data_IF_332962213779
#
_entry.id   IF_332962213779
#
_cell.length_a   1.000
_cell.length_b   1.000
_cell.length_c   1.000
_cell.angle_alpha   90.00
_cell.angle_beta   90.00
_cell.angle_gamma   90.00
#
_symmetry.space_group_name_H-M   'P 1'
#
loop_
_entity.id
_entity.type
_entity.pdbx_description
1 polymer ?
#
# COMPACT_ATOMS: atom_id res chain seq x y z
N UNK A 1 -13.81 -6.32 -1.20
CA UNK A 1 -13.07 -5.28 -2.06
C UNK A 1 -13.86 -5.07 -3.73
N UNK A 2 -13.40 -6.00 -4.28
CA UNK A 2 -14.11 -5.09 -5.71
C UNK A 2 -15.87 -5.19 -5.15
N UNK A 3 -16.55 -6.11 -4.81
CA UNK A 3 -17.74 -5.89 -4.65
C UNK A 3 -18.47 -5.19 -3.57
N UNK A 4 -17.93 -4.32 -2.92
CA UNK A 4 -18.46 -3.05 -2.17
C UNK A 4 -18.11 -2.24 -2.46
N UNK A 5 -17.42 -1.48 -4.03
CA UNK A 5 -17.60 -0.57 -4.78
C UNK A 5 -17.03 -0.74 -5.72
N UNK A 6 -17.69 -1.22 -6.53
CA UNK A 6 -17.26 -1.51 -7.96
C UNK A 6 -17.73 -0.53 -8.89
N UNK A 7 -18.73 0.41 -8.92
CA UNK A 7 -18.80 1.53 -9.67
C UNK A 7 -17.19 2.50 -9.63
N UNK A 8 -17.28 3.04 -8.29
CA UNK A 8 -16.68 4.33 -7.83
C UNK A 8 -15.25 3.71 -7.58
N UNK A 9 -14.70 2.46 -7.35
CA UNK A 9 -13.56 1.98 -7.32
C UNK A 9 -12.95 2.92 -5.53
N UNK A 10 -12.08 2.31 -5.38
CA UNK A 10 -11.34 3.23 -3.93
C UNK A 10 -10.84 3.86 -3.96
N UNK A 11 -10.36 4.42 -5.44
CA UNK A 11 -9.23 5.49 -5.56
C UNK A 11 -8.25 5.07 -5.60
N UNK A 12 -6.82 6.36 -6.17
CA UNK A 12 -6.06 5.82 -6.72
C UNK A 12 -5.06 5.31 -5.73
N UNK A 13 -4.17 4.55 -5.79
CA UNK A 13 -3.31 4.11 -4.32
C UNK A 13 -3.92 3.10 -3.04
N UNK A 14 -5.24 3.15 -3.82
CA UNK A 14 -6.19 2.30 -2.55
C UNK A 14 -6.37 0.97 -2.08
N UNK A 15 -5.56 0.70 -3.18
CA UNK A 15 -5.70 -1.01 -3.44
C UNK A 15 -4.68 -1.48 -2.17
N UNK A 16 -3.76 -1.55 -1.09
CA UNK A 16 -3.07 -1.64 -0.18
C UNK A 16 -3.93 -2.10 1.22
N UNK A 17 -4.64 -0.64 1.26
CA UNK A 17 -5.88 -0.69 2.16
C UNK A 17 -6.92 -1.40 2.08
N UNK A 18 -7.41 -1.39 0.72
CA UNK A 18 -9.00 -2.32 -0.12
C UNK A 18 -8.53 -3.73 0.10
N UNK A 19 -7.38 -4.09 0.36
CA UNK A 19 -6.84 -5.73 0.46
C UNK A 19 -6.22 -5.86 1.98
N UNK A 20 -6.24 -4.92 2.58
CA UNK A 20 -5.98 -5.41 3.79
C UNK A 20 -7.07 -5.70 4.79
N UNK A 21 -8.10 -4.72 4.07
CA UNK A 21 -9.64 -4.97 4.68
C UNK A 21 -10.06 -6.23 4.53
N UNK A 22 -9.96 -7.15 3.33
CA UNK A 22 -10.57 -7.88 3.03
C UNK A 22 -10.40 -8.72 3.38
N UNK A 23 -8.71 -9.09 3.11
CA UNK A 23 -8.02 -10.54 3.81
C UNK A 23 -8.12 -10.68 5.23
N UNK A 24 -8.55 -9.36 5.57
CA UNK A 24 -8.67 -9.04 7.92
C UNK A 24 -10.08 -10.07 7.63
N UNK A 25 -11.01 -9.41 7.21
CA UNK A 25 -12.73 -9.90 7.25
C UNK A 25 -12.96 -11.05 6.65
N UNK A 26 -11.63 -12.11 5.53
CA UNK A 26 -11.75 -13.28 4.86
C UNK A 26 -10.97 -13.67 5.97
N UNK A 27 -10.30 -13.80 6.90
CA UNK A 27 -9.65 -14.59 8.20
C UNK A 27 -10.74 -14.34 9.34
N UNK A 28 -11.15 -13.65 9.39
CA UNK A 28 -11.95 -13.06 10.88
C UNK A 28 -13.51 -14.19 10.34
N UNK A 29 -13.62 -14.63 9.16
CA UNK A 29 -14.96 -15.25 9.12
C UNK A 29 -14.84 -16.98 9.13
N UNK A 30 -13.52 -17.45 9.57
CA UNK A 30 -13.28 -18.94 10.20
C UNK A 30 -13.64 -19.66 8.96
N UNK A 31 -13.61 -19.24 7.49
CA UNK A 31 -13.98 -19.90 6.26
C UNK A 31 -12.25 -20.44 5.34
N UNK A 32 -11.35 -20.47 6.51
CA UNK A 32 -10.21 -20.47 6.27
C UNK A 32 -9.70 -21.86 5.70
N UNK A 33 -8.87 -22.40 4.66
CA UNK A 33 -7.62 -22.88 4.80
C UNK A 33 -6.25 -22.46 5.28
N UNK A 34 -5.33 -23.84 6.14
CA UNK A 34 -4.44 -23.69 6.50
C UNK A 34 -3.37 -23.09 5.71
N UNK A 35 -2.95 -23.82 4.24
CA UNK A 35 -1.88 -23.27 2.98
C UNK A 35 -2.57 -21.82 2.96
N UNK A 36 -3.64 -20.99 2.96
CA UNK A 36 -4.09 -19.66 2.65
C UNK A 36 -3.64 -18.87 3.93
N UNK A 37 -3.44 -19.44 5.41
CA UNK A 37 -2.90 -18.64 6.38
C UNK A 37 -1.33 -18.50 6.20
N UNK A 38 -0.83 -19.48 5.42
CA UNK A 38 0.68 -19.56 4.92
C UNK A 38 0.99 -18.92 3.64
N UNK A 39 0.37 -18.60 2.50
CA UNK A 39 0.80 -17.48 1.53
C UNK A 39 0.32 -16.37 2.30
N UNK A 40 -0.46 -15.97 3.16
CA UNK A 40 -0.78 -14.69 2.95
C UNK A 40 0.02 -13.77 3.14
N UNK A 41 -0.16 -13.13 2.51
CA UNK A 41 0.75 -11.93 2.25
C UNK A 41 0.78 -10.25 2.25
N UNK A 42 1.36 -9.58 2.24
CA UNK A 42 1.11 -7.82 2.37
C UNK A 42 1.54 -7.15 1.13
N UNK A 43 0.64 -7.49 -0.60
CA UNK A 43 1.11 -7.03 -1.60
C UNK A 43 1.26 -5.56 -1.76
N UNK A 44 2.01 -4.18 -1.79
CA UNK A 44 1.93 -3.18 -2.47
C UNK A 44 0.98 -3.03 -3.83
N UNK A 45 1.12 -4.12 -4.60
CA UNK A 45 -0.13 -3.77 -5.59
C UNK A 45 0.01 -5.03 -6.14
N UNK A 46 -1.31 -5.37 -7.06
CA UNK A 46 -2.26 -6.91 -7.08
C UNK A 46 -1.03 -6.84 -8.17
N UNK A 47 -1.01 -8.34 -8.69
CA UNK A 47 -0.56 -9.14 -9.49
C UNK A 47 -1.26 -9.29 -10.89
N UNK A 48 -2.04 -8.27 -11.05
CA UNK A 48 -2.86 -8.17 -12.28
C UNK A 48 -3.31 -6.15 -12.58
N UNK A 49 -2.63 -5.73 -13.53
CA UNK A 49 -3.15 -4.29 -13.41
C UNK A 49 -4.07 -4.00 -13.96
N UNK A 50 -4.94 -5.06 -14.21
CA UNK A 50 -6.73 -4.98 -14.72
C UNK A 50 -7.60 -4.75 -13.67
N UNK A 51 -7.48 -5.48 -12.92
CA UNK A 51 -7.91 -5.80 -11.16
C UNK A 51 -7.60 -4.83 -10.36
N UNK A 52 -6.16 -4.06 -10.40
CA UNK A 52 -5.75 -3.16 -9.58
C UNK A 52 -6.83 -1.84 -10.36
N UNK A 53 -6.65 -1.61 -11.91
CA UNK A 53 -7.51 -0.36 -12.42
C UNK A 53 -8.82 -0.68 -11.73
N UNK A 54 -9.57 -1.47 -11.67
CA UNK A 54 -10.80 -2.07 -11.56
C UNK A 54 -11.39 -1.38 -10.25
N UNK A 55 -10.15 -2.12 -9.23
CA UNK A 55 -10.80 -1.79 -7.63
C UNK A 55 -10.60 -0.50 -7.36
N UNK A 56 -9.33 0.30 -8.12
CA UNK A 56 -9.14 1.34 -7.87
C UNK A 56 -10.07 2.71 -8.18
N UNK A 57 -10.28 2.79 -9.57
CA UNK A 57 -10.96 3.36 -10.73
C UNK A 57 -12.39 2.88 -10.88
N UNK A 58 -12.41 1.79 -10.34
CA UNK A 58 -13.94 1.28 -10.56
C UNK A 58 -14.38 1.27 -12.12
N UNK A 59 -15.74 0.64 -12.36
CA UNK A 59 -16.65 0.21 -13.46
C UNK A 59 -15.76 1.19 -14.80
N UNK A 60 -15.79 1.99 -14.58
CA UNK A 60 -15.97 3.67 -15.73
C UNK A 60 -14.46 3.76 -16.15
N UNK A 61 -13.92 4.02 -15.15
CA UNK A 61 -12.13 3.84 -14.98
C UNK A 61 -11.83 2.82 -16.29
N UNK A 62 -12.49 1.65 -15.60
CA UNK A 62 -11.97 0.32 -15.82
C UNK A 62 -12.56 0.01 -17.84
N UNK A 63 -13.45 0.76 -18.12
CA UNK A 63 -14.16 1.00 -19.47
C UNK A 63 -13.36 1.86 -19.98
N UNK A 64 -13.21 2.41 -19.58
CA UNK A 64 -12.39 3.50 -20.21
C UNK A 64 -10.87 3.18 -20.44
N UNK A 65 -10.66 2.48 -19.52
CA UNK A 65 -9.27 2.04 -20.02
C UNK A 65 -9.13 0.84 -21.10
N UNK A 66 -9.94 0.18 -21.14
CA UNK A 66 -10.35 -0.89 -22.20
C UNK A 66 -10.53 -0.48 -23.60
N UNK A 67 -11.28 0.68 -23.89
CA UNK A 67 -11.90 1.59 -24.76
C UNK A 67 -10.97 1.94 -25.60
N UNK A 68 -9.50 3.01 -24.72
CA UNK A 68 -8.55 3.66 -25.00
C UNK A 68 -7.59 2.37 -25.51
N UNK A 69 -7.54 1.30 -25.11
CA UNK A 69 -6.54 0.14 -25.68
C UNK A 69 -6.64 0.15 -26.96
N UNK A 70 -8.60 -0.54 -26.64
CA UNK A 70 -8.68 -0.95 -28.21
C UNK A 70 -9.00 -0.06 -29.60
N UNK A 71 -8.91 1.50 -29.56
CA UNK A 71 -9.05 2.01 -30.14
C UNK A 71 -6.99 2.64 -30.50
N UNK A 72 -6.57 2.25 -29.64
CA UNK A 72 -5.16 2.00 -29.74
C UNK A 72 -4.36 1.29 -31.14
N UNK A 73 -5.05 -0.12 -30.47
CA UNK A 73 -4.96 -1.69 -30.81
C UNK A 73 -5.41 -1.10 -32.58
N UNK A 74 -6.80 -1.42 -32.68
CA UNK A 74 -7.72 -0.54 -34.02
C UNK A 74 -7.12 0.40 -35.09
N UNK A 75 -6.25 1.50 -34.10
CA UNK A 75 -5.96 2.45 -34.59
C UNK A 75 -4.27 2.15 -35.69
N UNK A 76 -3.34 1.24 -34.64
CA UNK A 76 -2.08 0.98 -35.39
C UNK A 76 -2.25 -0.67 -36.21
N UNK A 77 -3.29 -1.47 -36.13
CA UNK A 77 -3.79 -2.14 -37.73
C UNK A 77 -4.45 -1.45 -38.83
N UNK A 78 -5.42 -0.34 -38.52
CA UNK A 78 -5.40 -0.02 -39.62
C UNK A 78 -4.57 0.97 -40.43
N UNK A 79 -3.40 1.74 -40.15
CA UNK A 79 -2.92 2.31 -40.50
C UNK A 79 -1.62 1.79 -40.58
N UNK A 80 -1.69 0.26 -40.95
CA UNK A 80 -0.73 -0.81 -41.09
C UNK A 80 0.84 -0.66 -39.90
N UNK A 81 0.68 -0.02 -38.83
CA UNK A 81 1.38 -0.33 -38.06
C UNK A 81 1.65 -1.66 -37.26
N UNK A 82 1.98 -2.31 -37.70
CA UNK A 82 1.69 -3.75 -36.98
C UNK A 82 2.72 -3.87 -36.00
N UNK A 83 3.94 -3.43 -36.00
CA UNK A 83 5.08 -3.51 -35.33
C UNK A 83 4.15 -3.38 -34.05
N UNK A 84 4.08 -1.89 -33.51
CA UNK A 84 3.78 -1.32 -32.78
C UNK A 84 2.38 -1.77 -32.23
N UNK A 85 1.20 -1.90 -32.68
CA UNK A 85 0.15 -2.54 -32.48
C UNK A 85 0.43 -4.20 -31.54
N UNK A 86 1.44 -4.73 -32.04
CA UNK A 86 1.93 -5.83 -31.66
C UNK A 86 2.69 -5.67 -30.33
N UNK A 87 3.24 -4.84 -30.71
CA UNK A 87 4.02 -4.61 -29.06
C UNK A 87 3.24 -4.13 -27.89
N UNK A 88 2.16 -3.64 -28.26
CA UNK A 88 0.93 -2.88 -27.51
C UNK A 88 0.02 -4.11 -26.80
N UNK A 89 -0.57 -5.12 -27.94
CA UNK A 89 -0.64 -6.36 -27.32
C UNK A 89 0.39 -7.01 -26.02
N UNK A 90 1.26 -7.28 -26.66
CA UNK A 90 2.53 -7.85 -25.48
C UNK A 90 2.58 -7.39 -24.83
N UNK A 91 2.60 -6.26 -24.51
CA UNK A 91 2.31 -5.46 -23.17
C UNK A 91 0.75 -5.43 -22.54
N UNK A 92 -0.11 -5.47 -23.53
CA UNK A 92 -1.21 -5.68 -22.59
C UNK A 92 -1.49 -6.70 -22.07
N UNK A 93 -1.11 -8.11 -22.91
CA UNK A 93 -0.94 -9.74 -22.12
C UNK A 93 -0.01 -9.57 -20.89
N UNK A 94 1.44 -8.85 -21.43
CA UNK A 94 2.10 -9.02 -20.02
C UNK A 94 1.55 -8.36 -18.81
N UNK A 95 0.88 -7.09 -18.76
CA UNK A 95 0.08 -6.79 -17.35
C UNK A 95 -1.32 -7.38 -17.38
N UNK A 96 -1.39 -8.23 -17.71
CA UNK A 96 -2.61 -9.58 -17.06
C UNK A 96 -1.73 -10.49 -15.67
N UNK A 97 -0.54 -10.69 -15.70
CA UNK A 97 0.45 -11.66 -14.80
C UNK A 97 1.27 -11.18 -14.31
N UNK A 98 1.49 -9.65 -14.21
CA UNK A 98 2.48 -8.64 -13.81
C UNK A 98 2.07 -7.41 -13.41
N UNK A 99 2.96 -6.54 -12.69
CA UNK A 99 2.67 -4.99 -12.39
C UNK A 99 3.10 -4.43 -13.20
N UNK A 100 3.75 -3.88 -14.79
CA UNK A 100 4.43 -3.54 -15.45
C UNK A 100 4.67 -1.69 -15.18
N UNK A 101 2.80 -1.25 -14.98
CA UNK A 101 2.59 0.21 -14.49
C UNK A 101 3.48 1.06 -13.78
N UNK A 102 3.53 0.19 -12.45
CA UNK A 102 3.66 0.89 -11.68
C UNK A 102 5.24 1.48 -11.83
N UNK A 103 5.87 1.04 -12.75
CA UNK A 103 7.92 1.06 -13.35
C UNK A 103 7.30 1.67 -14.77
N UNK A 104 7.53 3.53 -13.66
CA UNK A 104 7.42 4.78 -14.51
C UNK A 104 7.73 4.49 -16.27
N UNK A 105 8.55 3.46 -16.28
CA UNK A 105 9.29 3.29 -17.90
C UNK A 105 7.88 2.64 -18.92
N UNK A 106 7.23 2.36 -18.11
CA UNK A 106 6.21 1.28 -19.07
C UNK A 106 4.78 2.19 -19.46
N UNK A 107 4.46 2.95 -18.70
CA UNK A 107 3.29 4.03 -18.86
C UNK A 107 4.16 4.53 -19.90
N UNK A 108 5.25 5.32 -19.58
CA UNK A 108 5.90 6.13 -21.41
C UNK A 108 6.19 5.17 -22.24
N UNK A 109 5.90 4.03 -22.33
CA UNK A 109 6.42 3.07 -23.79
C UNK A 109 4.50 3.06 -24.36
N UNK A 110 3.71 3.14 -23.13
CA UNK A 110 2.25 2.92 -23.56
C UNK A 110 2.01 3.64 -24.00
N UNK A 111 2.27 4.86 -24.03
CA UNK A 111 1.89 6.45 -24.60
C UNK A 111 2.77 6.50 -25.91
N UNK A 112 4.06 6.04 -26.22
CA UNK A 112 4.38 6.21 -27.26
C UNK A 112 4.04 4.79 -28.43
N UNK A 113 3.83 4.03 -27.58
CA UNK A 113 2.78 2.95 -28.46
C UNK A 113 1.89 3.50 -29.11
N UNK A 114 1.07 3.93 -28.55
CA UNK A 114 -0.31 4.43 -28.20
C UNK A 114 -0.12 5.94 -29.22
N UNK A 115 0.75 6.74 -29.52
CA UNK A 115 1.07 7.27 -30.12
C UNK A 115 1.56 7.00 -32.04
N UNK A 116 2.35 6.20 -31.92
CA UNK A 116 2.73 5.18 -33.21
C UNK A 116 1.83 4.89 -33.71
N UNK A 117 0.86 4.01 -33.21
CA UNK A 117 -0.61 3.46 -33.82
C UNK A 117 -1.52 4.58 -34.07
N UNK A 118 -1.70 5.74 -33.77
CA UNK A 118 -2.42 6.76 -33.88
C UNK A 118 -2.05 7.62 -34.72
N UNK A 119 -0.82 8.05 -34.82
CA UNK A 119 -0.19 8.72 -36.11
C UNK A 119 0.50 7.74 -37.31
N UNK A 120 -1.01 7.20 -37.78
CA UNK A 120 -0.86 6.66 -39.21
C UNK A 120 -0.49 7.46 -40.37
N UNK A 121 0.68 6.65 -41.19
CA UNK A 121 1.12 7.18 -42.32
C UNK A 121 0.71 7.55 -43.43
N UNK A 122 -0.92 7.15 -43.36
CA UNK A 122 -2.17 7.42 -44.85
C UNK A 122 -2.07 8.75 -44.89
N UNK A 123 -1.11 9.67 -45.44
CA UNK A 123 -1.28 10.70 -46.19
C UNK A 123 -1.96 11.13 -47.54
N UNK A 124 -2.36 9.78 -47.68
CA UNK A 124 -3.55 9.62 -49.01
C UNK A 124 -4.86 9.37 -48.98
N UNK A 125 -5.29 9.87 -47.80
CA UNK A 125 -6.32 10.88 -47.31
C UNK A 125 -6.45 12.17 -46.79
N UNK A 126 -6.01 12.92 -47.48
CA UNK A 126 -6.18 14.52 -47.85
C UNK A 126 -7.03 14.66 -48.85
N UNK A 127 -8.39 13.73 -48.66
CA UNK A 127 -9.79 14.15 -49.69
C UNK A 127 -9.77 15.23 -48.25
N UNK A 128 -10.52 16.32 -48.98
CA UNK A 128 -10.67 17.54 -48.76
C UNK A 128 -12.38 17.26 -47.98
N UNK A 129 -12.00 16.98 -46.07
CA UNK A 129 -13.04 16.79 -45.99
C UNK A 129 -13.03 18.47 -44.87
N UNK A 130 -13.80 19.63 -45.43
CA UNK A 130 -14.12 21.16 -44.81
C UNK A 130 -14.10 20.57 -43.00
N UNK A 131 -12.62 20.86 -42.86
CA UNK A 131 -12.42 20.75 -41.18
C UNK A 131 -13.28 21.61 -40.85
N UNK A 132 -14.63 21.75 -40.41
CA UNK A 132 -15.42 22.86 -39.77
C UNK A 132 -14.70 23.48 -38.80
N UNK A 133 -14.81 25.07 -38.52
CA UNK A 133 -14.13 25.53 -37.88
C UNK A 133 -14.17 25.22 -36.28
N UNK A 134 -15.61 24.24 -35.98
CA UNK A 134 -15.17 23.65 -34.82
C UNK A 134 -14.65 22.71 -34.54
N UNK A 135 -14.16 21.76 -35.02
CA UNK A 135 -13.18 20.64 -35.01
C UNK A 135 -11.37 21.75 -34.59
N UNK A 136 -11.09 22.81 -35.41
CA UNK A 136 -10.38 23.42 -35.15
C UNK A 136 -10.12 23.97 -33.94
N UNK A 137 -11.23 24.67 -33.53
CA UNK A 137 -11.26 25.49 -32.12
C UNK A 137 -11.53 24.26 -31.30
N UNK A 138 -12.19 22.73 -31.43
CA UNK A 138 -11.95 21.66 -30.40
C UNK A 138 -10.22 21.71 -29.69
N UNK A 139 -9.84 21.19 -31.08
CA UNK A 139 -8.00 20.33 -30.63
C UNK A 139 -7.67 21.40 -30.20
N UNK A 140 -7.62 22.95 -30.42
CA UNK A 140 -6.96 24.23 -30.04
C UNK A 140 -7.43 24.11 -28.32
N UNK A 141 -8.73 24.16 -27.97
CA UNK A 141 -9.02 24.37 -26.86
C UNK A 141 -8.76 22.82 -25.67
N UNK A 142 -8.46 21.87 -26.64
CA UNK A 142 -7.96 20.45 -26.19
C UNK A 142 -6.32 20.22 -25.60
N UNK A 143 -5.51 20.91 -26.79
CA UNK A 143 -4.14 21.53 -26.44
C UNK A 143 -4.07 22.11 -25.18
N UNK A 144 -4.62 23.39 -24.86
CA UNK A 144 -4.37 24.06 -24.08
C UNK A 144 -4.68 23.49 -22.85
N UNK A 145 -6.21 23.14 -22.64
CA UNK A 145 -6.51 22.28 -21.47
C UNK A 145 -5.57 21.07 -21.23
N UNK A 146 -5.01 20.16 -21.75
CA UNK A 146 -3.98 19.41 -22.00
C UNK A 146 -2.57 20.02 -21.26
N UNK A 147 -2.04 21.32 -22.04
CA UNK A 147 -1.11 21.83 -21.39
C UNK A 147 -1.15 22.85 -20.07
N UNK A 148 -2.36 23.16 -19.86
CA UNK A 148 -2.59 23.22 -18.74
C UNK A 148 -2.41 22.21 -17.24
N UNK A 149 -3.02 21.37 -17.55
CA UNK A 149 -2.93 20.00 -16.79
C UNK A 149 -1.69 19.71 -16.59
N UNK A 150 -0.85 19.58 -17.74
CA UNK A 150 0.54 19.21 -17.09
C UNK A 150 1.34 20.37 -16.67
N UNK A 151 1.04 21.44 -16.58
CA UNK A 151 1.91 22.66 -15.31
C UNK A 151 1.16 22.30 -14.36
N UNK A 152 0.08 22.00 -14.31
CA UNK A 152 -0.34 21.61 -12.71
C UNK A 152 0.31 20.71 -12.41
N UNK A 153 0.29 19.47 -13.22
CA UNK A 153 1.19 18.49 -12.57
C UNK A 153 2.23 18.13 -12.42
N UNK A 154 3.50 18.67 -13.27
CA UNK A 154 4.88 19.25 -12.86
C UNK A 154 4.81 20.49 -11.92
N UNK A 155 4.34 21.38 -11.31
CA UNK A 155 3.79 21.97 -10.43
C UNK A 155 4.00 21.19 -9.12
N UNK A 156 2.64 20.22 -8.84
CA UNK A 156 2.54 19.30 -8.17
C UNK A 156 3.87 18.67 -7.51
N UNK A 157 4.29 17.99 -8.90
CA UNK A 157 5.70 17.13 -8.72
C UNK A 157 6.67 17.75 -8.14
N UNK A 158 7.36 18.83 -8.13
CA UNK A 158 7.85 19.68 -8.59
C UNK A 158 8.03 19.55 -6.84
N UNK A 159 6.83 19.89 -5.62
CA UNK A 159 6.92 19.94 -4.61
C UNK A 159 7.10 18.60 -4.21
N UNK A 160 6.52 17.70 -4.17
CA UNK A 160 6.55 16.17 -4.11
C UNK A 160 8.01 15.77 -4.10
N UNK A 161 8.91 16.26 -5.21
CA UNK A 161 10.34 15.77 -5.65
C UNK A 161 11.18 16.93 -4.73
N UNK A 162 10.86 17.57 -4.51
CA UNK A 162 11.71 18.39 -3.09
C UNK A 162 11.74 18.01 -1.85
N UNK A 163 10.12 18.15 -1.41
CA UNK A 163 9.91 17.18 -0.41
C UNK A 163 10.86 15.96 -0.08
N UNK A 164 10.91 14.76 -1.19
CA UNK A 164 11.37 13.82 -1.18
C UNK A 164 12.87 13.99 -0.94
N UNK A 165 13.42 14.98 -1.71
CA UNK A 165 14.96 15.15 -1.49
C UNK A 165 15.39 15.64 -0.52
N UNK A 166 14.66 16.55 0.41
CA UNK A 166 15.31 17.02 2.15
C UNK A 166 14.41 15.69 2.69
N UNK A 167 13.77 15.29 2.70
CA UNK A 167 13.68 13.22 3.70
C UNK A 167 14.58 12.64 2.91
N UNK A 168 15.22 12.57 2.18
CA UNK A 168 16.56 12.02 1.99
C UNK A 168 18.01 12.60 2.54
N UNK A 169 18.00 13.79 2.64
CA UNK A 169 18.24 14.26 3.36
C UNK A 169 18.58 14.51 5.14
N UNK A 170 17.79 14.00 5.44
CA UNK A 170 16.76 13.81 6.53
C UNK A 170 17.77 12.39 7.10
N UNK A 171 17.87 11.64 5.84
CA UNK A 171 17.73 10.19 6.50
C UNK A 171 19.31 9.75 7.12
N UNK A 172 20.24 10.13 6.80
CA UNK A 172 21.74 9.90 8.02
C UNK A 172 21.27 9.94 9.31
N UNK A 173 20.21 11.36 9.50
CA UNK A 173 19.88 11.51 11.23
C UNK A 173 18.82 10.44 11.64
N UNK A 174 18.01 9.33 10.74
CA UNK A 174 17.08 8.52 11.23
C UNK A 174 17.68 7.56 11.48
N UNK A 175 18.95 7.27 10.51
CA UNK A 175 19.96 6.25 10.78
C UNK A 175 20.54 6.32 12.22
N UNK A 176 21.00 7.22 12.26
CA UNK A 176 22.04 7.12 13.60
C UNK A 176 21.07 7.48 14.51
N UNK A 177 19.67 8.08 15.03
CA UNK A 177 18.46 7.91 16.05
C UNK A 177 18.80 8.91 16.74
N UNK A 178 18.98 10.22 15.94
CA UNK A 178 19.53 11.89 15.86
C UNK A 178 18.03 12.45 16.16
N UNK A 179 16.65 11.82 16.75
CA UNK A 179 15.30 11.82 16.47
C UNK A 179 15.19 13.59 16.74
N UNK A 180 15.42 13.96 17.89
CA UNK A 180 15.23 15.20 18.34
C UNK A 180 15.80 16.25 17.14
N UNK A 181 16.44 15.83 16.36
CA UNK A 181 16.68 17.09 15.26
C UNK A 181 16.52 17.02 14.64
N UNK A 182 15.13 16.39 14.05
CA UNK A 182 14.44 16.06 12.25
C UNK A 182 13.61 16.04 12.83
N UNK A 183 12.90 15.76 14.03
CA UNK A 183 10.62 15.89 14.17
C UNK A 183 10.33 17.01 13.33
N UNK A 184 10.82 18.22 13.97
CA UNK A 184 10.12 19.20 13.29
C UNK A 184 9.78 19.37 11.73
N UNK A 185 10.91 19.26 10.81
CA UNK A 185 11.25 18.72 9.72
C UNK A 185 10.86 17.95 8.82
N UNK A 186 10.23 16.28 9.77
CA UNK A 186 9.52 15.02 9.36
C UNK A 186 7.79 15.89 9.19
N UNK A 187 7.43 16.78 10.41
CA UNK A 187 6.13 17.12 10.84
C UNK A 187 5.87 18.33 9.70
N UNK A 188 6.59 19.01 9.09
CA UNK A 188 6.64 19.90 8.00
C UNK A 188 6.47 18.91 6.59
N UNK A 189 7.41 17.99 6.19
CA UNK A 189 7.33 17.18 4.96
C UNK A 189 5.97 16.28 5.32
N UNK A 190 5.76 16.13 6.43
CA UNK A 190 3.99 15.10 6.56
C UNK A 190 2.76 16.05 5.99
N UNK A 191 3.11 17.01 5.85
CA UNK A 191 1.95 17.45 4.89
C UNK A 191 1.80 17.35 3.43
N UNK A 192 2.84 17.14 2.97
CA UNK A 192 3.37 16.78 1.10
C UNK A 192 3.45 15.30 1.46
N UNK A 193 3.97 14.44 2.14
CA UNK A 193 4.51 12.72 1.89
C UNK A 193 3.56 12.21 2.68
N UNK A 194 2.30 12.66 3.38
CA UNK A 194 1.32 11.29 3.91
C UNK A 194 0.94 10.41 3.23
N UNK A 195 0.98 9.93 1.94
CA UNK A 195 0.92 8.77 1.17
C UNK A 195 1.74 8.21 0.88
N UNK A 196 3.04 8.18 1.11
CA UNK A 196 4.52 7.42 1.12
C UNK A 196 4.27 6.73 2.43
N UNK A 197 4.27 5.57 2.62
CA UNK A 197 4.41 4.76 3.48
C UNK A 197 5.53 4.19 4.10
N UNK A 198 6.63 4.72 3.58
CA UNK A 198 7.85 4.80 3.85
C UNK A 198 8.29 5.45 5.13
N UNK A 199 7.87 6.74 4.58
CA UNK A 199 7.66 8.16 5.59
C UNK A 199 7.04 7.94 6.33
N UNK A 200 5.50 7.39 6.19
CA UNK A 200 4.84 7.81 7.25
C UNK A 200 4.86 6.75 8.17
N UNK A 201 5.80 5.91 8.31
CA UNK A 201 6.20 4.52 9.13
C UNK A 201 7.13 5.24 9.78
N UNK A 202 8.81 5.54 8.88
CA UNK A 202 9.90 6.49 9.81
C UNK A 202 8.95 7.97 10.63
N UNK A 203 8.44 8.70 10.37
CA UNK A 203 7.97 9.32 10.91
C UNK A 203 6.93 9.32 12.14
N UNK A 204 6.21 8.40 12.44
CA UNK A 204 5.44 7.11 13.38
C UNK A 204 6.49 7.32 14.57
N UNK A 205 7.45 6.24 13.79
CA UNK A 205 9.03 6.15 14.49
C UNK A 205 9.69 7.30 15.59
N UNK A 206 10.06 8.33 15.10
CA UNK A 206 10.65 9.45 15.44
C UNK A 206 9.81 9.80 16.56
N UNK A 207 8.46 9.71 16.35
CA UNK A 207 7.57 10.57 17.42
C UNK A 207 7.51 9.27 18.48
N UNK A 208 7.68 8.28 18.17
CA UNK A 208 7.34 6.89 19.23
C UNK A 208 8.74 7.42 19.85
N UNK A 209 9.95 7.72 19.65
CA UNK A 209 11.38 7.73 20.34
C UNK A 209 11.33 9.51 21.00
N UNK A 210 10.70 9.98 20.55
CA UNK A 210 10.19 10.98 21.26
C UNK A 210 9.67 11.55 21.98
N UNK A 211 8.55 10.26 22.75
CA UNK A 211 7.58 10.15 23.83
C UNK A 211 6.40 10.72 23.08
N UNK A 212 5.94 11.44 21.84
CA UNK A 212 4.80 12.00 21.57
C UNK A 212 3.91 10.79 21.01
N UNK A 213 3.34 9.55 21.40
CA UNK A 213 2.47 8.53 21.19
C UNK A 213 1.31 8.55 20.89
N UNK A 214 0.46 9.96 20.95
CA UNK A 214 -0.88 10.91 20.72
C UNK A 214 -0.77 10.81 19.07
N UNK A 215 0.65 11.49 18.57
CA UNK A 215 0.98 12.12 17.71
C UNK A 215 1.20 10.62 16.60
N UNK A 216 1.78 10.21 16.98
CA UNK A 216 2.55 8.94 16.30
C UNK A 216 1.21 7.64 15.89
N UNK A 217 0.06 7.90 17.02
CA UNK A 217 -1.07 6.64 17.08
C UNK A 217 -1.32 7.40 15.94
N UNK A 218 -1.76 8.94 15.56
CA UNK A 218 -2.59 9.62 14.45
C UNK A 218 -1.94 9.40 12.79
N UNK A 219 -0.52 9.31 13.11
CA UNK A 219 0.45 9.10 11.99
C UNK A 219 0.64 7.10 11.53
N UNK A 220 0.38 6.85 12.56
CA UNK A 220 -0.13 5.16 12.42
C UNK A 220 -1.69 4.66 11.55
N UNK A 221 -2.23 5.64 12.09
CA UNK A 221 -3.81 5.91 11.53
C UNK A 221 -3.67 5.42 10.03
N UNK A 222 -3.23 7.00 9.54
CA UNK A 222 -2.94 7.13 8.35
C UNK A 222 -2.13 6.18 7.26
N UNK A 223 -1.44 5.71 8.39
CA UNK A 223 -0.31 4.30 7.82
C UNK A 223 -1.26 3.03 7.32
N UNK A 224 -1.92 2.88 8.50
CA UNK A 224 -3.17 1.78 7.44
C UNK A 224 -4.00 1.99 6.60
N UNK A 225 -4.79 3.49 6.49
CA UNK A 225 -5.17 3.55 5.23
C UNK A 225 -4.72 3.73 3.62
N UNK A 226 -3.23 3.59 4.08
CA UNK A 226 -2.30 3.57 2.92
C UNK A 226 -1.15 2.50 2.51
N UNK A 227 -1.70 1.63 3.65
CA UNK A 227 -0.32 0.32 3.23
C UNK A 227 -1.13 -0.71 3.84
N UNK A 228 -0.97 -2.16 3.69
CA UNK A 228 -1.32 -3.47 4.14
C UNK A 228 -0.17 -4.00 4.79
N UNK A 229 0.80 -3.26 5.55
CA UNK A 229 1.63 -3.77 6.01
C UNK A 229 0.93 -3.71 7.76
N UNK A 230 1.11 -4.94 8.22
CA UNK A 230 0.91 -5.56 9.72
C UNK A 230 1.66 -4.74 10.90
N UNK A 231 2.71 -3.75 10.46
CA UNK A 231 3.60 -3.88 11.75
C UNK A 231 3.00 -1.89 11.87
N UNK A 232 1.95 -1.33 10.94
CA UNK A 232 1.68 -0.47 11.36
C UNK A 232 0.12 -0.44 12.71
N UNK A 233 -0.43 -1.76 12.91
CA UNK A 233 -1.08 -1.89 13.72
C UNK A 233 -0.50 -2.16 15.12
N UNK A 234 1.10 -3.67 14.52
CA UNK A 234 1.70 -3.67 15.67
C UNK A 234 2.48 -2.41 16.43
N UNK A 235 2.71 -1.58 15.53
CA UNK A 235 3.94 -0.17 17.03
C UNK A 235 2.38 0.54 17.37
N UNK A 236 1.23 0.89 16.54
CA UNK A 236 0.11 1.42 17.07
C UNK A 236 -0.33 0.69 18.26
N UNK A 237 -0.51 -0.82 18.32
CA UNK A 237 -1.03 -1.32 19.58
C UNK A 237 0.01 -1.45 21.08
N UNK A 238 1.50 -1.30 20.37
CA UNK A 238 2.58 -1.07 21.47
C UNK A 238 2.56 0.19 22.13
N UNK A 239 2.44 1.50 21.44
CA UNK A 239 2.07 2.52 21.89
C UNK A 239 0.63 2.97 22.93
N UNK A 240 -0.72 2.08 22.60
CA UNK A 240 -1.63 1.98 23.38
C UNK A 240 -1.07 1.26 24.71
N UNK A 241 -0.84 0.26 24.37
CA UNK A 241 -0.50 -0.83 25.98
C UNK A 241 0.82 0.15 26.54
N UNK A 242 1.32 0.98 26.14
CA UNK A 242 2.44 1.80 27.19
C UNK A 242 1.53 2.96 27.54
N UNK A 243 0.77 3.23 26.91
CA UNK A 243 -0.21 4.22 27.64
C UNK A 243 -1.47 3.32 28.17
N UNK A 244 -1.54 2.49 28.70
CA UNK A 244 -2.10 1.47 29.44
C UNK A 244 -3.46 1.45 28.85
N UNK A 245 -4.11 1.22 27.64
CA UNK A 245 -5.13 1.48 26.96
C UNK A 245 -5.05 0.37 26.33
N UNK A 246 -5.19 -0.74 26.87
CA UNK A 246 -5.14 -2.09 27.19
C UNK A 246 -6.04 -2.67 25.75
N UNK A 247 -7.03 -2.68 25.89
CA UNK A 247 -8.22 -2.93 24.90
C UNK A 247 -8.40 -2.78 23.14
N UNK A 248 -7.50 -1.21 23.34
CA UNK A 248 -7.14 -0.63 21.93
C UNK A 248 -6.32 -1.13 21.48
N UNK A 249 -5.02 -1.76 22.18
CA UNK A 249 -4.12 -2.49 21.94
C UNK A 249 -4.34 -3.98 21.96
N UNK A 250 -5.23 -4.53 22.06
CA UNK A 250 -5.62 -5.95 21.76
C UNK A 250 -6.18 -5.58 20.64
N UNK A 251 -7.06 -4.94 20.28
CA UNK A 251 -7.55 -4.49 18.61
C UNK A 251 -6.79 -4.59 17.80
N UNK A 252 -5.52 -3.64 18.06
CA UNK A 252 -4.29 -3.46 17.05
C UNK A 252 -3.88 -4.96 16.57
N UNK A 253 -3.29 -5.30 18.05
CA UNK A 253 -2.41 -6.95 17.19
C UNK A 253 -3.59 -7.66 17.19
N UNK A 254 -4.90 -8.09 17.13
CA UNK A 254 -5.54 -8.39 16.73
C UNK A 254 -5.68 -8.56 14.83
N UNK A 255 -6.28 -6.85 14.62
CA UNK A 255 -5.91 -6.86 13.57
C UNK A 255 -4.99 -7.03 12.68
N UNK A 256 -3.36 -7.16 13.17
CA UNK A 256 -2.25 -7.54 12.73
C UNK A 256 -2.53 -9.17 12.46
N UNK A 257 -3.29 -10.01 13.13
CA UNK A 257 -3.59 -11.58 13.07
C UNK A 257 -4.49 -11.73 11.90
N UNK A 258 -5.53 -11.09 12.01
CA UNK A 258 -6.53 -11.28 10.59
C UNK A 258 -6.08 -10.84 9.67
N UNK A 259 -5.29 -9.80 9.62
CA UNK A 259 -3.83 -9.61 8.33
C UNK A 259 -3.28 -10.16 8.18
N UNK A 260 -2.01 -11.35 8.75
CA UNK A 260 -1.42 -12.15 8.57
C UNK A 260 -1.46 -12.92 9.70
N UNK A 261 -2.12 -13.89 9.72
CA UNK A 261 -2.17 -15.08 10.84
C UNK A 261 -0.94 -16.39 11.20
N UNK A 262 -0.36 -16.34 10.12
CA UNK A 262 1.11 -17.05 10.73
C UNK A 262 2.02 -16.06 10.93
N UNK A 263 1.96 -15.08 11.20
CA UNK A 263 3.37 -13.71 11.82
C UNK A 263 2.95 -13.95 13.14
N UNK A 264 4.35 -14.57 13.97
CA UNK A 264 4.52 -14.77 15.03
C UNK A 264 4.51 -13.05 16.29
N UNK A 265 4.96 -12.47 15.80
CA UNK A 265 5.32 -11.36 16.35
C UNK A 265 4.07 -10.62 17.18
N UNK A 266 2.80 -10.69 16.68
CA UNK A 266 1.95 -9.70 17.34
C UNK A 266 1.04 -11.01 18.12
N UNK A 267 1.28 -12.31 18.08
CA UNK A 267 0.83 -12.77 19.06
C UNK A 267 2.22 -13.26 20.68
N UNK A 268 3.31 -12.88 20.13
CA UNK A 268 4.29 -12.46 21.12
C UNK A 268 3.77 -11.26 22.13
N UNK A 269 3.65 -10.16 21.32
CA UNK A 269 2.72 -8.94 21.58
C UNK A 269 1.68 -9.04 22.52
N UNK A 270 0.40 -9.89 22.40
CA UNK A 270 -0.23 -10.54 22.90
C UNK A 270 0.01 -10.71 23.91
N UNK A 271 0.83 -11.95 24.03
CA UNK A 271 1.30 -12.59 25.79
C UNK A 271 2.05 -11.67 26.05
N UNK A 272 2.48 -10.47 25.86
CA UNK A 272 2.97 -9.61 26.73
C UNK A 272 1.91 -8.41 27.27
N UNK A 273 1.17 -8.55 26.56
CA UNK A 273 -0.58 -7.34 26.72
C UNK A 273 -1.02 -8.31 28.25
N UNK A 274 -1.52 -9.40 27.44
CA UNK A 274 -2.19 -10.15 29.20
C UNK A 274 -1.31 -10.86 30.11
N UNK A 275 0.07 -10.69 29.72
CA UNK A 275 0.77 -10.37 30.94
C UNK A 275 1.13 -9.34 31.82
N UNK A 276 0.75 -8.34 31.41
CA UNK A 276 0.78 -6.81 32.40
C UNK A 276 -0.07 -7.09 33.65
N UNK A 277 0.92 -6.69 34.41
CA UNK A 277 0.00 -6.62 36.00
C UNK A 277 -1.49 -6.36 36.19
N UNK A 278 -1.38 -4.81 35.20
CA UNK A 278 -2.54 -4.43 35.29
C UNK A 278 -3.93 -4.65 34.10
N UNK A 279 -3.18 -6.08 33.29
CA UNK A 279 -4.07 -6.07 32.39
C UNK A 279 -4.09 -7.75 32.47
N UNK A 280 -3.98 -8.10 33.46
CA UNK A 280 -3.21 -9.77 33.84
C UNK A 280 -4.58 -10.67 33.29
N UNK A 281 -4.74 -11.62 32.15
CA UNK A 281 -5.92 -12.51 31.38
C UNK A 281 -4.87 -13.69 31.20
N UNK A 282 -4.88 -14.62 32.36
CA UNK A 282 -4.04 -16.10 31.96
C UNK A 282 -4.80 -16.44 31.16
N UNK A 283 -6.03 -16.81 30.88
CA UNK A 283 -6.26 -17.64 29.43
C UNK A 283 -5.41 -17.19 28.46
N UNK A 284 -5.88 -15.67 27.63
CA UNK A 284 -5.23 -15.57 26.90
C UNK A 284 -3.93 -15.43 26.69
N UNK A 285 -3.50 -15.20 28.10
CA UNK A 285 -1.79 -14.88 27.74
C UNK A 285 -1.41 -16.26 27.23
N UNK A 286 -2.13 -17.22 28.03
CA UNK A 286 -1.42 -18.91 27.39
C UNK A 286 -2.08 -19.42 25.96
N UNK A 287 -2.81 -18.65 25.27
CA UNK A 287 -3.07 -19.24 24.09
C UNK A 287 -2.26 -18.55 23.36
N UNK A 288 -2.20 -16.99 23.78
CA UNK A 288 -1.04 -16.38 22.59
C UNK A 288 0.27 -16.65 22.39
N UNK A 289 1.08 -17.55 23.99
CA UNK A 289 2.41 -17.95 23.81
C UNK A 289 2.40 -19.24 23.48
N UNK A 290 1.07 -20.09 23.24
CA UNK A 290 1.52 -21.34 22.86
C UNK A 290 1.40 -21.20 21.26
N UNK A 291 0.70 -20.17 20.69
CA UNK A 291 0.78 -19.73 19.09
C UNK A 291 2.24 -19.44 18.80
N UNK A 292 3.25 -18.13 19.39
CA UNK A 292 4.55 -17.81 19.79
C UNK A 292 5.50 -19.37 19.74
N UNK A 293 5.04 -20.81 20.34
CA UNK A 293 6.19 -21.52 20.32
C UNK A 293 5.62 -22.53 19.06
N UNK A 294 4.68 -22.95 18.51
CA UNK A 294 4.31 -23.82 18.03
C UNK A 294 3.93 -23.27 16.45
N UNK A 295 3.94 -21.98 16.25
CA UNK A 295 3.72 -21.11 14.74
C UNK A 295 5.27 -21.38 13.94
N UNK A 296 5.65 -22.02 13.19
CA UNK A 296 6.77 -22.16 12.03
C UNK A 296 7.32 -20.79 11.72
N UNK A 297 8.30 -20.35 11.87
CA UNK A 297 8.33 -18.88 11.48
C UNK A 297 8.48 -18.71 9.73
N UNK A 298 7.68 -18.29 8.81
CA UNK A 298 8.21 -17.95 7.47
C UNK A 298 9.62 -17.45 6.91
N UNK A 299 10.33 -16.95 8.38
CA UNK A 299 11.61 -16.69 8.08
C UNK A 299 12.26 -17.07 9.50
N UNK A 300 13.20 -17.48 9.39
CA UNK A 300 14.12 -17.94 10.52
C UNK A 300 14.90 -16.97 11.02
N UNK A 301 14.63 -16.22 11.76
CA UNK A 301 15.97 -15.33 12.72
C UNK A 301 15.84 -15.48 13.84
N UNK A 302 17.04 -14.86 14.81
CA UNK A 302 17.43 -14.46 15.95
C UNK A 302 16.43 -13.93 17.10
N UNK A 303 15.70 -12.64 16.33
CA UNK A 303 14.22 -12.64 17.23
C UNK A 303 13.33 -13.56 17.09
N UNK A 304 13.20 -14.61 16.31
CA UNK A 304 12.00 -15.47 16.72
C UNK A 304 12.55 -16.39 17.92
N UNK A 305 13.97 -16.68 17.78
CA UNK A 305 14.16 -17.41 19.45
C UNK A 305 14.09 -16.29 20.97
N UNK A 306 14.92 -15.19 20.21
CA UNK A 306 14.16 -14.05 21.59
C UNK A 306 13.15 -13.88 21.85
N UNK A 307 12.16 -13.85 21.27
CA UNK A 307 11.25 -13.71 21.45
C UNK A 307 10.05 -15.42 22.42
N UNK A 308 10.70 -15.91 21.50
CA UNK A 308 10.43 -17.94 22.29
C UNK A 308 10.74 -17.80 24.06
N UNK A 309 11.62 -17.44 23.96
CA UNK A 309 12.85 -17.23 25.14
C UNK A 309 12.40 -16.29 25.88
N UNK A 310 11.77 -15.06 25.55
CA UNK A 310 11.49 -14.18 26.67
C UNK A 310 9.62 -14.76 27.15
N UNK A 311 9.32 -15.31 26.03
CA UNK A 311 7.88 -16.05 26.65
C UNK A 311 7.89 -17.04 27.35
N UNK A 312 8.65 -17.97 27.55
CA UNK A 312 8.85 -18.98 28.25
C UNK A 312 9.11 -18.60 29.89
N UNK A 313 10.36 -17.40 29.47
CA UNK A 313 10.58 -16.80 30.89
C UNK A 313 9.17 -16.30 31.42
N UNK A 314 8.27 -15.58 30.58
CA UNK A 314 6.80 -15.34 31.48
C UNK A 314 6.01 -16.27 31.65
N UNK A 315 6.31 -17.51 31.30
CA UNK A 315 5.11 -18.49 31.61
C UNK A 315 5.65 -18.98 32.99
N UNK A 316 7.22 -18.97 32.97
CA UNK A 316 7.72 -19.51 34.26
C UNK A 316 7.09 -18.60 35.25
N UNK A 317 7.51 -17.18 35.31
CA UNK A 317 7.25 -16.32 36.57
C UNK A 317 5.70 -15.95 36.75
N UNK A 318 5.17 -15.97 35.52
CA UNK A 318 3.21 -16.24 36.20
C UNK A 318 2.90 -17.44 36.60
N UNK A 319 3.26 -18.42 36.78
CA UNK A 319 3.32 -19.49 36.77
C UNK A 319 3.57 -19.90 38.86
N UNK A 320 4.32 -19.58 38.55
CA UNK A 320 5.29 -19.00 40.69
C UNK A 320 4.57 -18.25 41.42
N UNK A 321 3.61 -17.28 40.25
CA UNK A 321 2.65 -16.26 41.27
C UNK A 321 1.34 -16.99 41.53
N UNK A 322 0.88 -17.86 40.73
CA UNK A 322 -0.29 -18.67 40.43
C UNK A 322 0.06 -19.40 41.80
N UNK A 323 1.04 -20.15 42.04
CA UNK A 323 1.54 -20.83 43.06
C UNK A 323 1.80 -20.75 44.83
N UNK A 324 1.73 -19.44 44.42
CA UNK A 324 1.90 -18.54 46.20
C UNK A 324 0.64 -17.99 46.73
#
# INVERSE_FOLDING_TARGET
AIQESPVKGTGLGGFPAAYAKAQMEYFKNGKTNETEKLVAGSPEYAFNEYLQIFLEQGLFGFILFLLLSFLIIKGGTRDNQIGAAGSFIGLSVFALASYPYHLWQFPVVWVLLGTVCTTGNNRETCSKKQTGRGRIIFSILLVVVLGFASTVCISRQKVIYNAKKEWKRLQPFYTVKAYDKVVESYDSLYTVLNFDQKFVFEYGMILNATNMRVKANCVFSRGVEISCDPMFYNVKGRNYHEMKEYKKAEECYTHSIELLPERIYPYYLLTRLYADPANYQPDKMWKAAQAVLEKEPKVHSVAIHEMRDEVNKILIEKEAINER
#
